data_IF_744025210383
#
_entry.id   IF_744025210383
#
_cell.length_a   1.000
_cell.length_b   1.000
_cell.length_c   1.000
_cell.angle_alpha   90.00
_cell.angle_beta   90.00
_cell.angle_gamma   90.00
#
_symmetry.space_group_name_H-M   'P 1'
#
loop_
_entity.id
_entity.type
_entity.pdbx_description
1 polymer ?
#
# COMPACT_ATOMS: atom_id res chain seq x y z
N UNK A 1 -16.71 -9.96 6.04
CA UNK A 1 -16.57 -9.75 4.99
C UNK A 1 -15.66 -10.48 3.56
N UNK A 2 -15.70 -10.79 3.08
CA UNK A 2 -14.75 -11.80 2.08
C UNK A 2 -14.15 -10.83 1.14
N UNK A 3 -13.27 -10.48 0.45
CA UNK A 3 -12.72 -9.56 -0.35
C UNK A 3 -11.65 -10.52 -1.10
N UNK A 4 -11.90 -10.54 -2.60
CA UNK A 4 -11.11 -11.57 -3.71
C UNK A 4 -10.27 -11.27 -4.02
N UNK A 5 -10.00 -9.72 -4.24
CA UNK A 5 -8.77 -9.10 -4.90
C UNK A 5 -8.02 -8.88 -4.36
N UNK A 6 -6.48 -8.83 -5.26
CA UNK A 6 -5.37 -8.82 -4.50
C UNK A 6 -5.14 -7.49 -4.10
N UNK A 7 -4.41 -7.41 -2.51
CA UNK A 7 -3.89 -6.16 -2.08
C UNK A 7 -2.22 -6.44 -1.97
N UNK A 8 -1.56 -5.79 -2.95
CA UNK A 8 -0.03 -5.50 -2.61
C UNK A 8 0.31 -4.58 -1.76
N UNK A 9 1.35 -5.04 -0.92
CA UNK A 9 1.35 -3.96 0.72
C UNK A 9 2.72 -3.96 0.83
N UNK A 10 3.51 -3.27 0.48
CA UNK A 10 4.83 -3.37 0.59
C UNK A 10 5.43 -1.90 1.51
N UNK A 11 5.88 -2.43 2.73
CA UNK A 11 6.61 -2.20 3.91
C UNK A 11 7.50 -2.96 4.58
N UNK A 12 8.87 -2.42 4.92
CA UNK A 12 9.65 -3.42 5.56
C UNK A 12 9.43 -3.15 7.25
N UNK A 13 8.58 -2.77 7.60
CA UNK A 13 8.27 -2.73 9.66
C UNK A 13 7.78 -3.99 9.74
N UNK A 14 8.19 -4.69 10.25
CA UNK A 14 7.44 -6.48 10.53
C UNK A 14 6.15 -6.09 11.85
N UNK A 15 6.39 -5.07 12.39
CA UNK A 15 5.06 -4.49 13.45
C UNK A 15 4.17 -4.11 12.78
N UNK A 16 4.20 -3.34 11.20
CA UNK A 16 3.26 -2.96 10.58
C UNK A 16 2.52 -3.78 10.03
N UNK A 17 3.00 -4.79 9.24
CA UNK A 17 2.23 -6.29 8.89
C UNK A 17 1.48 -6.53 9.96
N UNK A 18 2.04 -7.25 11.57
CA UNK A 18 1.29 -7.48 12.31
C UNK A 18 0.23 -6.56 12.51
N UNK A 19 -0.14 -5.05 12.78
CA UNK A 19 -0.79 -4.33 13.20
C UNK A 19 -2.01 -4.51 11.96
N UNK A 20 -1.67 -4.71 11.05
CA UNK A 20 -2.83 -4.70 9.79
C UNK A 20 -3.37 -5.84 9.83
N UNK A 21 -2.51 -6.91 10.02
CA UNK A 21 -3.28 -8.48 10.12
C UNK A 21 -4.34 -8.15 11.48
N UNK A 22 -3.89 -8.17 12.52
CA UNK A 22 -4.95 -7.52 13.52
C UNK A 22 -6.00 -6.86 13.05
N UNK A 23 -6.00 -5.72 12.69
CA UNK A 23 -7.27 -4.88 12.27
C UNK A 23 -8.21 -5.43 11.52
N UNK A 24 -7.65 -6.40 10.33
CA UNK A 24 -8.41 -6.93 9.65
C UNK A 24 -9.03 -8.03 10.37
N UNK A 25 -8.53 -8.44 11.24
CA UNK A 25 -8.92 -9.71 12.29
C UNK A 25 -10.48 -9.37 12.60
N UNK A 26 -10.01 -7.93 13.77
CA UNK A 26 -11.33 -7.02 14.58
C UNK A 26 -12.16 -6.73 13.54
N UNK A 27 -11.93 -6.32 12.29
CA UNK A 27 -12.93 -5.79 11.70
C UNK A 27 -13.79 -7.45 10.79
N UNK A 28 -13.36 -8.47 11.14
CA UNK A 28 -13.89 -9.24 10.75
C UNK A 28 -13.85 -9.56 8.84
N UNK A 29 -12.69 -9.03 8.60
CA UNK A 29 -12.86 -8.85 6.62
C UNK A 29 -11.89 -10.34 6.61
N UNK A 30 -12.06 -10.68 5.27
CA UNK A 30 -11.43 -11.42 4.74
C UNK A 30 -10.53 -10.92 3.52
N UNK A 31 -8.89 -10.32 3.66
CA UNK A 31 -8.51 -10.12 2.66
C UNK A 31 -7.26 -10.45 1.82
N UNK A 32 -7.25 -10.46 1.12
CA UNK A 32 -6.28 -11.28 0.19
C UNK A 32 -5.01 -10.37 0.23
N UNK A 33 -4.17 -10.44 1.11
CA UNK A 33 -2.74 -9.20 1.36
C UNK A 33 -1.37 -10.29 0.86
N UNK A 34 -0.75 -9.78 0.12
CA UNK A 34 0.74 -10.25 -0.07
C UNK A 34 1.42 -8.49 0.52
N UNK A 35 2.77 -9.23 1.38
CA UNK A 35 3.61 -8.21 1.91
C UNK A 35 4.69 -8.34 1.06
N UNK A 36 5.62 -7.08 1.11
CA UNK A 36 6.79 -7.28 0.38
C UNK A 36 7.83 -6.17 1.21
N UNK A 37 8.78 -6.07 0.81
CA UNK A 37 9.60 -5.46 2.01
C UNK A 37 9.86 -3.95 1.66
N UNK A 38 9.90 -3.50 -0.35
CA UNK A 38 10.80 -2.41 -0.81
C UNK A 38 9.57 -2.50 -2.23
N UNK A 39 10.26 -1.13 -2.96
CA UNK A 39 9.55 -0.98 -3.99
C UNK A 39 10.49 -2.18 -5.09
N UNK A 40 12.03 -2.38 -5.02
CA UNK A 40 12.29 -3.38 -6.08
C UNK A 40 11.23 -4.98 -6.18
N UNK A 41 11.33 -5.43 -4.72
CA UNK A 41 10.14 -6.63 -4.08
C UNK A 41 8.93 -6.49 -4.85
N UNK A 42 8.36 -5.15 -4.80
CA UNK A 42 7.37 -4.76 -5.41
C UNK A 42 7.01 -4.88 -7.19
N UNK A 43 8.17 -5.20 -7.87
CA UNK A 43 8.68 -5.21 -9.19
C UNK A 43 8.62 -6.99 -9.63
N UNK A 44 9.32 -7.31 -8.70
CA UNK A 44 9.92 -8.62 -8.80
C UNK A 44 8.75 -9.61 -8.53
N UNK A 45 7.69 -9.09 -7.53
CA UNK A 45 5.83 -9.76 -7.71
C UNK A 45 4.94 -9.55 -8.85
N UNK A 46 5.15 -8.07 -9.14
CA UNK A 46 4.54 -7.91 -10.60
C UNK A 46 4.55 -8.62 -11.60
N UNK A 47 5.70 -8.76 -11.88
CA UNK A 47 6.88 -9.63 -13.09
C UNK A 47 6.07 -11.18 -12.68
N UNK A 48 5.92 -11.50 -11.94
CA UNK A 48 5.32 -13.02 -11.69
C UNK A 48 3.96 -13.44 -11.47
N UNK A 49 3.39 -12.27 -11.99
CA UNK A 49 1.47 -12.40 -11.39
C UNK A 49 1.50 -11.98 -13.02
N UNK A 50 0.03 -13.25 -13.41
CA UNK A 50 -0.54 -12.97 -15.05
C UNK A 50 -1.00 -12.23 -14.66
N UNK A 51 -1.81 -11.64 -13.20
CA UNK A 51 -2.79 -10.91 -13.07
C UNK A 51 -2.06 -9.49 -12.67
N UNK A 52 -2.48 -8.17 -12.76
CA UNK A 52 -2.26 -7.01 -11.28
C UNK A 52 -3.11 -7.23 -10.24
N UNK A 53 -2.34 -6.69 -9.24
CA UNK A 53 -3.57 -6.44 -7.90
C UNK A 53 -4.31 -5.16 -8.11
N UNK A 54 -5.45 -5.54 -7.60
CA UNK A 54 -6.38 -4.08 -7.53
C UNK A 54 -5.77 -3.11 -6.47
N UNK A 55 -4.73 -3.25 -5.98
CA UNK A 55 -4.51 -2.30 -4.54
C UNK A 55 -2.99 -2.20 -4.76
N UNK A 56 -2.31 -1.45 -4.66
CA UNK A 56 -0.88 -1.36 -4.17
C UNK A 56 -0.50 -0.06 -2.80
N UNK A 57 -0.40 -0.68 -1.96
CA UNK A 57 -0.54 0.12 -1.04
C UNK A 57 1.74 0.52 -1.09
N UNK A 58 1.97 1.71 -0.18
CA UNK A 58 3.38 1.78 -0.13
C UNK A 58 4.18 2.41 0.63
N UNK A 59 4.35 2.33 2.09
CA UNK A 59 5.44 3.44 2.68
C UNK A 59 6.23 3.98 1.33
N UNK A 60 6.38 5.32 2.25
CA UNK A 60 7.70 5.84 1.80
C UNK A 60 9.20 5.61 1.91
N UNK A 61 9.27 5.22 3.23
CA UNK A 61 11.08 4.78 3.87
C UNK A 61 11.11 3.71 3.57
N UNK A 62 11.65 2.82 2.51
CA UNK A 62 11.90 1.97 2.49
C UNK A 62 13.08 1.49 1.70
N UNK A 63 13.92 0.54 2.08
CA UNK A 63 15.46 0.20 1.88
C UNK A 63 15.19 0.16 0.25
N UNK A 64 16.25 -0.13 -0.43
CA UNK A 64 16.84 -0.09 -1.76
C UNK A 64 16.09 0.92 -2.61
N UNK A 65 14.64 0.73 -3.09
CA UNK A 65 13.79 1.55 -3.80
C UNK A 65 12.62 1.98 -2.32
N UNK A 66 12.54 2.94 -2.62
CA UNK A 66 11.87 3.89 -1.46
C UNK A 66 10.64 3.77 -2.23
N UNK A 67 9.06 4.67 -1.59
CA UNK A 67 7.83 4.35 -2.22
C UNK A 67 7.79 5.64 -2.91
N UNK A 68 8.41 6.76 -2.98
CA UNK A 68 8.61 7.62 -3.65
C UNK A 68 8.66 7.25 -5.45
N UNK A 69 9.97 6.88 -5.15
CA UNK A 69 10.54 6.48 -6.48
C UNK A 69 10.04 4.83 -7.14
N UNK A 70 9.28 4.02 -6.35
CA UNK A 70 8.58 2.81 -6.69
C UNK A 70 7.42 3.86 -7.21
N UNK A 71 6.44 4.63 -6.88
CA UNK A 71 5.40 5.19 -7.31
C UNK A 71 5.76 5.89 -8.23
N UNK A 72 6.86 6.46 -8.91
CA UNK A 72 6.62 7.03 -9.93
C UNK A 72 7.41 6.04 -11.13
N UNK A 73 7.90 4.77 -10.60
CA UNK A 73 7.94 3.91 -12.14
C UNK A 73 7.22 3.26 -11.90
N UNK A 74 5.98 2.87 -10.91
CA UNK A 74 4.59 2.24 -11.35
C UNK A 74 4.10 3.27 -12.29
N UNK A 75 3.63 4.35 -12.38
CA UNK A 75 3.00 5.48 -13.18
C UNK A 75 3.37 5.89 -14.00
N UNK A 76 4.76 5.45 -14.62
CA UNK A 76 5.38 5.40 -15.77
C UNK A 76 5.53 4.26 -16.52
N UNK A 77 4.73 3.54 -16.28
CA UNK A 77 4.82 2.09 -16.65
C UNK A 77 3.77 1.96 -17.17
N UNK A 78 3.43 1.17 -18.46
CA UNK A 78 1.98 1.00 -19.29
C UNK A 78 0.88 0.02 -18.64
N UNK A 79 2.14 -0.98 -18.03
CA UNK A 79 1.20 -1.95 -17.79
C UNK A 79 0.96 -1.84 -16.12
N UNK A 80 1.06 -0.85 -15.79
CA UNK A 80 1.24 -0.96 -14.09
C UNK A 80 0.15 0.59 -13.81
N UNK A 81 0.40 1.54 -14.68
CA UNK A 81 0.40 3.13 -14.11
C UNK A 81 -1.37 2.95 -13.90
N UNK A 82 -2.29 2.35 -14.34
CA UNK A 82 -3.64 2.01 -13.36
C UNK A 82 -4.09 1.73 -12.57
N UNK A 83 -3.46 0.90 -11.81
CA UNK A 83 -3.33 0.11 -10.47
C UNK A 83 -3.31 1.49 -9.29
N UNK A 84 -4.20 1.85 -8.78
CA UNK A 84 -4.53 2.29 -7.84
C UNK A 84 -3.33 2.49 -6.40
N UNK A 85 -2.48 3.23 -6.23
CA UNK A 85 -2.02 3.78 -5.79
C UNK A 85 -2.03 4.23 -3.95
N UNK A 86 -2.11 3.70 -2.94
CA UNK A 86 -2.31 4.46 -2.20
C UNK A 86 -1.16 4.26 -0.44
N UNK A 87 -0.64 5.57 -0.47
CA UNK A 87 0.46 5.61 0.49
C UNK A 87 0.41 5.74 1.63
N UNK A 88 1.13 4.86 2.79
CA UNK A 88 0.37 4.43 4.27
C UNK A 88 2.02 4.59 4.81
N UNK A 89 2.54 6.00 5.65
CA UNK A 89 3.60 6.06 6.05
C UNK A 89 3.87 7.04 7.24
N UNK A 90 4.55 7.10 8.13
CA UNK A 90 4.97 7.91 9.32
C UNK A 90 4.67 9.33 8.67
N UNK A 91 5.55 9.51 7.98
CA UNK A 91 5.83 11.27 7.41
C UNK A 91 4.39 11.80 7.01
N UNK A 92 3.82 12.76 8.05
CA UNK A 92 3.05 14.17 7.90
C UNK A 92 3.47 15.59 6.90
N UNK A 93 4.39 15.49 6.20
CA UNK A 93 5.39 16.46 6.12
C UNK A 93 4.30 16.94 4.41
N UNK A 94 4.24 17.93 4.32
CA UNK A 94 3.60 18.44 3.14
C UNK A 94 4.00 18.52 1.94
N UNK A 95 5.12 18.42 2.31
CA UNK A 95 6.25 18.15 0.93
C UNK A 95 5.92 16.59 0.14
N UNK A 96 6.10 16.01 1.15
CA UNK A 96 5.84 14.41 0.32
C UNK A 96 4.60 14.24 -0.03
N UNK A 97 3.41 15.19 0.79
CA UNK A 97 1.71 14.68 0.68
C UNK A 97 2.27 15.32 -1.00
N UNK A 98 2.82 16.30 -1.38
CA UNK A 98 2.46 16.94 -2.50
C UNK A 98 2.72 16.55 -3.78
N UNK A 99 4.31 15.58 -3.66
CA UNK A 99 5.35 15.12 -4.53
C UNK A 99 4.26 13.61 -4.63
N UNK A 100 3.54 13.23 -4.15
CA UNK A 100 3.10 11.96 -3.66
C UNK A 100 1.50 12.07 -4.72
N UNK A 101 1.14 13.35 -4.61
CA UNK A 101 -0.32 13.54 -5.28
C UNK A 101 0.04 13.71 -6.52
N UNK A 102 1.42 15.01 -7.15
CA UNK A 102 1.76 14.65 -8.28
C UNK A 102 2.39 13.85 -8.70
N UNK A 103 2.62 12.69 -8.37
CA UNK A 103 2.78 11.38 -9.23
C UNK A 103 1.68 10.44 -9.59
N UNK A 104 0.44 10.77 -8.65
CA UNK A 104 -0.47 9.86 -9.16
C UNK A 104 -0.87 9.36 -8.16
N UNK A 105 -0.79 9.35 -6.66
CA UNK A 105 -0.95 8.73 -5.44
C UNK A 105 -2.62 9.26 -5.41
N UNK A 106 -3.51 7.68 -5.69
CA UNK A 106 -4.99 7.64 -5.00
C UNK A 106 -5.25 8.36 -3.29
N UNK A 107 -4.41 8.14 -3.06
CA UNK A 107 -4.94 8.33 -1.37
C UNK A 107 -3.15 8.54 -0.48
N UNK A 108 -3.17 9.49 0.27
CA UNK A 108 -2.05 9.54 1.17
C UNK A 108 -2.84 9.17 2.90
N UNK A 109 -2.12 8.41 3.56
CA UNK A 109 -2.61 8.12 4.89
C UNK A 109 -1.62 8.51 6.02
N UNK A 110 -1.56 9.10 7.03
CA UNK A 110 -0.65 8.76 8.28
C UNK A 110 -0.50 7.58 9.08
N UNK A 111 0.15 7.09 9.17
CA UNK A 111 0.10 5.68 10.17
C UNK A 111 -0.31 6.31 11.51
N UNK A 112 -1.00 5.46 12.11
CA UNK A 112 -1.62 5.90 13.44
C UNK A 112 -1.05 5.54 14.51
N UNK A 113 -0.96 6.00 15.54
CA UNK A 113 0.16 5.93 16.78
C UNK A 113 -0.45 4.44 17.90
N UNK A 114 -2.37 4.29 17.17
CA UNK A 114 -2.36 3.58 18.48
C UNK A 114 -3.08 2.23 17.13
N UNK A 115 -3.40 0.91 17.70
CA UNK A 115 -3.72 -0.55 17.18
C UNK A 115 -4.91 -0.39 16.79
N UNK A 116 -5.99 0.28 17.50
CA UNK A 116 -7.29 0.22 17.17
C UNK A 116 -7.60 1.43 16.00
N UNK A 117 -6.76 2.15 15.50
CA UNK A 117 -6.77 3.73 14.67
C UNK A 117 -6.41 2.66 13.13
N UNK A 118 -5.97 1.59 13.52
CA UNK A 118 -5.10 1.03 12.30
C UNK A 118 -6.71 0.01 11.05
N UNK A 119 -7.24 0.29 12.35
CA UNK A 119 -8.87 0.07 11.30
C UNK A 119 -9.43 0.67 11.02
N UNK A 120 -8.93 2.35 10.60
CA UNK A 120 -9.71 3.14 9.70
C UNK A 120 -8.81 3.17 8.73
N UNK A 121 -6.96 2.73 8.44
CA UNK A 121 -6.34 2.57 7.13
C UNK A 121 -7.13 1.60 6.94
N UNK A 122 -7.71 0.08 7.13
CA UNK A 122 -8.10 -0.87 6.29
C UNK A 122 -9.61 -0.50 5.77
N UNK A 123 -10.07 0.22 6.48
CA UNK A 123 -11.50 0.96 5.80
C UNK A 123 -10.97 1.83 4.84
N UNK A 124 -10.55 2.12 4.49
CA UNK A 124 -10.14 3.30 3.94
C UNK A 124 -9.05 2.81 2.49
N UNK A 125 -9.13 1.42 2.37
CA UNK A 125 -8.49 0.37 1.41
C UNK A 125 -9.56 -0.42 0.84
N UNK A 126 -10.64 -0.47 1.20
CA UNK A 126 -11.69 -1.29 1.13
C UNK A 126 -12.24 -0.96 0.04
N UNK A 127 -12.62 0.67 -0.51
CA UNK A 127 -13.30 1.02 -1.48
C UNK A 127 -12.33 0.82 -2.86
N UNK A 128 -11.47 0.43 -3.22
CA UNK A 128 -9.99 -0.13 -4.40
C UNK A 128 -10.58 -1.35 -4.40
N UNK A 129 -11.25 -2.39 -3.55
CA UNK A 129 -10.90 -3.62 -3.80
C UNK A 129 -12.49 -3.90 -3.69
N UNK A 130 -13.69 -3.67 -3.78
CA UNK A 130 -14.58 -3.96 -3.29
C UNK A 130 -15.41 -4.28 -4.99
#
# INVERSE_FOLDING_TARGET
>A
MTYTKKILYADDDLDDKTWVSEATELLNYQLDIEFVENGRQVFEYLETQMEVPALIVLDLNMPELDGRQTLKKLKLNNKYKNIPVVIVTTSANKIDVEICNRLGASLYLVKPDSHSEWQLIIKQLVPYIS
#
